data_IF_628727569046
#
_entry.id   IF_628727569046
#
_cell.length_a   1.000
_cell.length_b   1.000
_cell.length_c   1.000
_cell.angle_alpha   90.00
_cell.angle_beta   90.00
_cell.angle_gamma   90.00
#
_symmetry.space_group_name_H-M   'P 1'
#
loop_
_entity.id
_entity.type
_entity.pdbx_description
1 polymer ?
#
# COMPACT_ATOMS: atom_id res chain seq x y z
N UNK A 1 22.36 -66.35 29.76
CA UNK A 1 22.15 -65.04 29.38
C UNK A 1 21.90 -64.28 27.80
N UNK A 2 21.24 -63.71 27.52
CA UNK A 2 21.18 -63.14 25.92
C UNK A 2 22.17 -61.97 25.77
N UNK A 3 23.31 -62.49 24.71
CA UNK A 3 23.84 -61.60 24.14
C UNK A 3 23.48 -60.69 23.25
N UNK A 4 23.29 -59.29 23.74
CA UNK A 4 23.13 -58.09 23.30
C UNK A 4 23.60 -58.31 21.37
N UNK A 5 23.33 -58.14 20.49
CA UNK A 5 23.15 -58.21 19.38
C UNK A 5 23.93 -56.46 18.94
N UNK A 6 25.33 -56.51 18.78
CA UNK A 6 25.93 -54.87 18.28
C UNK A 6 24.98 -54.68 16.72
N UNK A 7 24.91 -53.86 16.79
CA UNK A 7 24.23 -53.48 14.97
C UNK A 7 25.67 -52.91 14.64
N UNK A 8 25.62 -53.53 13.43
CA UNK A 8 27.14 -52.75 12.78
C UNK A 8 25.94 -52.11 11.86
N UNK A 9 26.53 -50.59 12.03
CA UNK A 9 26.14 -49.60 11.22
C UNK A 9 26.93 -49.57 9.83
N UNK A 10 25.58 -50.13 9.01
CA UNK A 10 26.16 -50.11 7.29
C UNK A 10 26.44 -49.36 6.66
N UNK A 11 26.97 -49.22 6.08
CA UNK A 11 27.66 -47.61 5.65
C UNK A 11 26.51 -46.21 4.39
N UNK A 12 24.94 -47.32 4.68
CA UNK A 12 24.95 -46.37 3.73
C UNK A 12 24.16 -45.82 5.06
N UNK A 13 23.59 -45.79 6.53
CA UNK A 13 23.46 -45.14 7.57
C UNK A 13 24.11 -44.20 7.69
N UNK A 14 25.31 -43.85 7.37
CA UNK A 14 26.07 -43.07 8.12
C UNK A 14 26.13 -41.83 6.54
N UNK A 15 26.16 -42.01 5.77
CA UNK A 15 26.10 -40.87 4.84
C UNK A 15 24.85 -40.41 5.20
N UNK A 16 23.46 -40.75 5.24
CA UNK A 16 22.03 -39.86 5.34
C UNK A 16 22.61 -39.53 7.13
N UNK A 17 23.22 -39.32 7.87
CA UNK A 17 23.51 -39.17 9.17
C UNK A 17 24.28 -37.94 8.85
N UNK A 18 25.13 -38.15 8.03
CA UNK A 18 26.23 -36.85 7.67
C UNK A 18 25.50 -35.61 6.71
N UNK A 19 24.66 -36.11 5.60
CA UNK A 19 23.76 -34.85 5.36
C UNK A 19 22.95 -34.75 5.95
N UNK A 20 22.31 -35.30 7.32
CA UNK A 20 21.30 -34.64 8.09
C UNK A 20 22.36 -33.37 8.74
N UNK A 21 23.67 -33.42 9.41
CA UNK A 21 24.31 -32.79 9.88
C UNK A 21 24.98 -31.82 9.16
N UNK A 22 25.09 -32.13 8.01
CA UNK A 22 25.26 -30.66 7.10
C UNK A 22 24.13 -29.99 7.06
N UNK A 23 23.05 -30.34 7.06
CA UNK A 23 21.86 -29.31 7.06
C UNK A 23 21.45 -28.84 8.30
N UNK A 24 21.98 -29.43 9.74
CA UNK A 24 21.37 -29.13 10.42
C UNK A 24 22.55 -27.78 10.52
N UNK A 25 23.52 -27.60 10.43
CA UNK A 25 24.80 -26.37 10.60
C UNK A 25 24.38 -25.51 9.63
N UNK A 26 23.95 -25.89 8.09
CA UNK A 26 23.78 -25.06 7.55
C UNK A 26 22.59 -24.42 7.39
N UNK A 27 21.00 -24.66 8.60
CA UNK A 27 20.03 -24.12 9.14
C UNK A 27 20.86 -23.52 10.15
N UNK A 28 21.77 -23.53 11.14
CA UNK A 28 21.85 -23.11 12.08
C UNK A 28 23.00 -21.80 11.86
N UNK A 29 23.66 -21.73 10.55
CA UNK A 29 24.43 -20.89 9.88
C UNK A 29 23.51 -19.91 9.59
N UNK A 30 22.35 -20.22 8.76
CA UNK A 30 21.71 -19.42 8.06
C UNK A 30 20.88 -18.35 8.72
N UNK A 31 20.31 -18.95 9.78
CA UNK A 31 19.29 -17.97 10.78
C UNK A 31 19.84 -16.71 11.38
N UNK A 32 20.69 -17.22 11.83
CA UNK A 32 21.57 -16.17 12.68
C UNK A 32 22.13 -14.65 11.69
N UNK A 33 22.24 -14.94 10.41
CA UNK A 33 22.87 -14.50 8.97
C UNK A 33 21.95 -13.58 8.91
N UNK A 34 20.47 -14.15 8.34
CA UNK A 34 19.52 -13.73 7.97
C UNK A 34 18.89 -12.96 8.43
N UNK A 35 18.90 -13.11 10.04
CA UNK A 35 18.44 -11.78 11.06
C UNK A 35 18.62 -10.86 11.13
N UNK A 36 20.59 -10.94 11.31
CA UNK A 36 21.09 -9.60 11.03
C UNK A 36 21.39 -8.85 9.79
N UNK A 37 20.74 -9.48 8.15
CA UNK A 37 20.37 -9.19 7.55
C UNK A 37 19.64 -8.40 7.11
N UNK A 38 18.31 -8.73 7.54
CA UNK A 38 17.03 -8.48 7.48
C UNK A 38 17.00 -7.10 8.66
N UNK A 39 17.94 -6.99 9.89
CA UNK A 39 17.97 -5.86 10.69
C UNK A 39 18.71 -5.08 10.20
N UNK A 40 19.84 -4.80 9.30
CA UNK A 40 20.51 -4.34 8.36
C UNK A 40 19.67 -3.39 7.54
N UNK A 41 18.80 -4.47 6.75
CA UNK A 41 17.98 -3.63 5.51
C UNK A 41 16.68 -2.88 6.09
N UNK A 42 16.59 -3.37 7.33
CA UNK A 42 15.29 -2.78 7.31
C UNK A 42 15.93 -1.22 8.23
N UNK A 43 17.21 -1.24 8.96
CA UNK A 43 17.82 0.31 9.22
C UNK A 43 18.39 0.78 8.52
N UNK A 44 18.67 0.30 6.98
CA UNK A 44 18.77 1.40 5.84
C UNK A 44 17.36 1.96 5.46
N UNK A 45 16.48 1.20 5.45
CA UNK A 45 15.30 1.26 5.08
C UNK A 45 14.31 2.68 5.77
N UNK A 46 14.60 2.17 7.25
CA UNK A 46 14.49 3.51 8.19
C UNK A 46 15.49 5.05 7.78
N UNK A 47 16.57 4.64 7.67
CA UNK A 47 17.49 5.86 7.19
C UNK A 47 16.83 6.52 5.77
N UNK A 48 16.71 5.44 4.85
CA UNK A 48 16.58 6.25 3.88
C UNK A 48 15.04 6.96 3.39
N UNK A 49 14.22 6.36 4.44
CA UNK A 49 12.79 7.10 4.91
C UNK A 49 12.63 8.28 5.06
N UNK A 50 13.49 8.29 6.18
CA UNK A 50 13.70 9.67 6.91
C UNK A 50 14.71 10.64 5.78
N UNK A 51 15.46 9.87 5.67
CA UNK A 51 16.73 10.97 4.43
C UNK A 51 15.77 11.78 3.11
N UNK A 52 15.16 10.43 2.76
CA UNK A 52 14.11 10.91 1.06
C UNK A 52 13.30 12.10 1.43
N UNK A 53 12.51 12.37 2.44
CA UNK A 53 11.59 13.25 2.59
C UNK A 53 11.94 14.99 2.82
N UNK A 54 12.27 15.49 2.01
CA UNK A 54 12.73 16.85 2.03
C UNK A 54 11.56 17.74 3.17
N UNK A 55 10.28 17.26 3.41
CA UNK A 55 8.89 17.60 3.76
C UNK A 55 9.15 16.94 5.57
N UNK A 56 9.54 15.81 5.80
CA UNK A 56 10.13 15.29 7.01
C UNK A 56 11.13 15.81 8.28
N UNK A 57 11.89 16.88 7.44
CA UNK A 57 13.30 17.41 8.02
C UNK A 57 12.86 19.01 8.59
N UNK A 58 11.74 19.13 8.26
CA UNK A 58 11.00 20.60 8.89
C UNK A 58 10.34 20.01 10.33
N UNK A 59 10.10 19.17 10.65
CA UNK A 59 9.15 18.81 12.26
C UNK A 59 10.69 18.70 12.87
N UNK A 60 12.13 18.21 12.85
CA UNK A 60 12.91 18.53 14.21
C UNK A 60 12.99 19.57 14.84
N UNK A 61 13.37 19.79 16.11
CA UNK A 61 12.81 20.33 17.10
C UNK A 61 13.45 21.35 17.47
N UNK A 62 14.27 21.68 16.14
CA UNK A 62 15.34 23.11 15.92
C UNK A 62 14.13 24.58 14.90
N UNK A 63 13.42 24.24 14.61
CA UNK A 63 12.99 24.66 13.46
C UNK A 63 11.29 25.06 14.26
N UNK A 64 10.79 26.30 14.04
CA UNK A 64 9.45 26.36 14.58
C UNK A 64 8.45 26.02 13.71
N UNK A 65 7.60 25.20 13.99
CA UNK A 65 6.73 24.34 13.61
C UNK A 65 6.13 25.30 12.10
N UNK A 66 6.58 25.43 11.05
CA UNK A 66 6.15 25.95 9.67
C UNK A 66 4.69 25.70 9.91
N UNK A 67 3.61 26.76 10.14
CA UNK A 67 2.50 26.73 9.82
C UNK A 67 2.16 26.41 8.51
N UNK A 68 2.09 25.23 8.39
CA UNK A 68 1.68 25.03 6.47
C UNK A 68 0.27 25.23 6.38
N UNK A 69 0.09 26.23 6.95
CA UNK A 69 -1.73 27.09 6.70
C UNK A 69 -1.86 28.06 5.94
N UNK A 70 -2.02 27.58 4.54
CA UNK A 70 -2.26 28.49 3.95
C UNK A 70 -2.72 29.86 3.90
N UNK A 71 -2.39 31.14 4.30
CA UNK A 71 -2.50 32.14 4.68
C UNK A 71 -3.75 32.98 3.78
N UNK A 72 -4.06 32.67 2.30
CA UNK A 72 -5.30 33.01 1.66
C UNK A 72 -5.11 31.79 0.73
N UNK A 73 -6.52 31.43 -0.02
CA UNK A 73 -6.71 31.39 -1.36
C UNK A 73 -7.54 32.06 -2.66
N UNK A 74 -6.96 31.88 -3.81
CA UNK A 74 -7.36 32.74 -4.37
C UNK A 74 -8.76 32.63 -4.23
N UNK A 75 -8.95 31.77 -4.49
CA UNK A 75 -10.72 31.07 -4.47
C UNK A 75 -11.77 31.73 -3.29
N UNK A 76 -10.85 31.74 -1.99
CA UNK A 76 -11.23 32.50 -1.04
C UNK A 76 -12.42 33.75 -0.84
N UNK A 77 -12.10 34.53 -1.77
CA UNK A 77 -12.82 35.77 -2.33
C UNK A 77 -14.19 35.65 -3.25
N UNK A 78 -14.45 34.30 -3.57
CA UNK A 78 -15.14 34.27 -4.57
C UNK A 78 -16.92 34.17 -3.38
N UNK A 79 -17.90 34.70 -4.28
CA UNK A 79 -19.29 35.09 -3.44
C UNK A 79 -19.88 33.41 -3.46
N UNK A 80 -19.52 32.61 -4.78
CA UNK A 80 -20.61 31.69 -4.88
C UNK A 80 -19.47 30.22 -5.08
N UNK A 81 -20.41 29.42 -3.76
CA UNK A 81 -18.97 28.12 -3.37
C UNK A 81 -20.09 26.62 -3.45
N UNK A 82 -19.49 26.16 -4.19
CA UNK A 82 -19.75 24.64 -4.20
C UNK A 82 -21.69 24.56 -4.81
N UNK A 83 -21.81 25.28 -5.56
CA UNK A 83 -23.61 25.43 -6.33
C UNK A 83 -23.90 24.08 -6.74
N UNK A 84 -22.92 22.95 -7.06
CA UNK A 84 -23.42 22.04 -7.52
C UNK A 84 -23.00 20.86 -7.26
N UNK A 85 -22.31 20.94 -5.51
CA UNK A 85 -22.09 19.88 -4.80
C UNK A 85 -23.02 19.30 -4.41
N UNK A 86 -23.70 17.40 -4.46
CA UNK A 86 -23.95 16.87 -4.81
C UNK A 86 -24.99 16.65 -5.67
N UNK A 87 -24.89 17.64 -7.36
CA UNK A 87 -25.74 16.96 -8.32
C UNK A 87 -25.02 15.64 -8.83
N UNK A 88 -25.44 14.66 -7.84
CA UNK A 88 -24.84 13.47 -8.64
C UNK A 88 -26.18 13.12 -9.53
N UNK A 89 -26.41 13.15 -10.58
CA UNK A 89 -27.01 13.25 -11.91
C UNK A 89 -28.56 12.83 -11.26
N UNK A 90 -29.21 13.85 -11.18
CA UNK A 90 -30.35 13.91 -10.83
C UNK A 90 -30.99 13.01 -11.68
N UNK A 91 -31.98 11.81 -11.44
CA UNK A 91 -32.34 10.76 -11.91
C UNK A 91 -33.00 11.03 -13.47
N UNK A 92 -32.96 12.31 -13.95
CA UNK A 92 -33.71 12.70 -15.48
C UNK A 92 -33.73 11.54 -16.76
N UNK A 93 -32.26 10.97 -16.63
CA UNK A 93 -31.83 10.16 -17.62
C UNK A 93 -32.53 8.78 -17.54
N UNK A 94 -32.56 8.30 -16.31
CA UNK A 94 -33.12 6.94 -15.83
C UNK A 94 -35.08 6.72 -16.55
N UNK A 95 -35.84 8.11 -15.77
CA UNK A 95 -37.24 7.97 -15.89
C UNK A 95 -37.57 8.68 -17.41
N UNK A 96 -38.50 6.97 -17.72
CA UNK A 96 -38.94 7.31 -18.88
C UNK A 96 -40.85 8.29 -18.68
N UNK A 97 -40.92 8.49 -19.98
CA UNK A 97 -42.22 9.57 -19.50
C UNK A 97 -42.89 8.94 -20.66
N UNK A 98 -44.16 8.98 -20.83
CA UNK A 98 -44.89 8.57 -21.91
C UNK A 98 -45.49 10.15 -22.36
N UNK A 99 -44.90 11.09 -23.00
CA UNK A 99 -45.51 12.17 -23.85
C UNK A 99 -44.15 12.61 -25.00
N UNK A 100 -44.15 12.95 -25.59
CA UNK A 100 -43.32 13.33 -27.04
C UNK A 100 -42.80 14.58 -26.89
N UNK A 101 -43.53 15.50 -26.13
CA UNK A 101 -43.15 16.73 -25.91
C UNK A 101 -41.80 16.96 -24.24
N UNK A 102 -42.66 16.39 -23.45
CA UNK A 102 -42.12 16.17 -22.32
C UNK A 102 -40.45 15.23 -22.08
N UNK A 103 -40.91 14.59 -23.09
CA UNK A 103 -39.63 13.69 -22.53
C UNK A 103 -37.98 13.90 -22.85
N UNK A 104 -37.15 13.53 -21.72
CA UNK A 104 -35.98 13.75 -22.40
C UNK A 104 -35.11 13.80 -23.14
N UNK A 105 -35.55 13.30 -24.27
CA UNK A 105 -35.40 12.97 -25.82
C UNK A 105 -35.37 14.36 -26.36
N UNK A 106 -36.52 15.38 -26.06
CA UNK A 106 -37.08 16.11 -26.66
C UNK A 106 -36.83 17.48 -26.42
N UNK A 107 -36.73 18.02 -24.79
CA UNK A 107 -36.17 18.36 -24.24
C UNK A 107 -34.43 18.38 -24.47
N UNK A 108 -33.77 17.82 -24.71
CA UNK A 108 -32.37 17.56 -25.34
C UNK A 108 -31.94 17.74 -26.81
N UNK A 109 -32.79 17.47 -27.76
CA UNK A 109 -32.97 17.41 -28.87
C UNK A 109 -33.45 19.36 -28.92
N UNK A 110 -34.63 19.88 -28.57
CA UNK A 110 -34.84 21.15 -28.80
C UNK A 110 -33.55 21.90 -28.45
N UNK A 111 -32.70 21.77 -26.95
CA UNK A 111 -32.01 22.49 -26.74
C UNK A 111 -30.51 22.57 -27.63
N UNK A 112 -30.46 20.87 -28.49
CA UNK A 112 -29.58 21.10 -29.46
C UNK A 112 -29.18 21.63 -30.75
N UNK A 113 -31.34 21.79 -31.43
CA UNK A 113 -30.84 22.55 -33.07
C UNK A 113 -31.77 23.51 -32.46
N UNK A 114 -32.54 23.94 -31.45
CA UNK A 114 -32.65 25.79 -31.14
C UNK A 114 -32.02 25.95 -30.53
N UNK A 115 -31.22 27.84 -30.49
CA UNK A 115 -30.29 28.38 -29.57
C UNK A 115 -31.24 29.47 -29.19
#
# INVERSE_FOLDING_TARGET
MPLKRFGTVTSGESWKRGRELLQEKKIEIVQPEEQEQKAEEERIRMENILSGNPLLNLTGPSQPQANFKVKRRWDDDVVFKNCAKGVDDQKKDKRFVNDTLRSEFHKKFMEKYIK
#
